data_IF_633028658815
#
_entry.id   IF_633028658815
#
_cell.length_a   1.000
_cell.length_b   1.000
_cell.length_c   1.000
_cell.angle_alpha   90.00
_cell.angle_beta   90.00
_cell.angle_gamma   90.00
#
_symmetry.space_group_name_H-M   'P 1'
#
loop_
_entity.id
_entity.type
_entity.pdbx_description
1 polymer ?
#
# COMPACT_ATOMS: atom_id res chain seq x y z
N UNK A 1 13.99 12.36 2.01
CA UNK A 1 15.34 11.40 2.28
C UNK A 1 15.54 11.47 3.99
N UNK A 2 15.35 9.98 4.92
CA UNK A 2 15.74 9.98 5.96
C UNK A 2 17.09 10.34 5.86
N UNK A 3 17.71 11.20 6.83
CA UNK A 3 18.71 11.08 7.25
C UNK A 3 19.53 10.24 7.76
N UNK A 4 21.33 10.25 7.56
CA UNK A 4 21.92 9.24 8.72
C UNK A 4 21.75 10.07 10.13
N UNK A 5 21.54 8.81 10.94
CA UNK A 5 21.53 9.30 12.18
C UNK A 5 22.11 8.76 13.28
N UNK A 6 23.18 7.88 12.66
CA UNK A 6 24.54 7.62 13.44
C UNK A 6 25.67 8.24 13.08
N UNK A 7 25.73 9.68 12.63
CA UNK A 7 27.10 10.03 12.00
C UNK A 7 27.76 10.17 13.54
N UNK A 8 29.28 9.81 13.46
CA UNK A 8 30.29 9.90 14.14
C UNK A 8 30.35 8.68 15.05
N UNK A 9 29.48 8.00 15.09
CA UNK A 9 29.82 6.64 15.78
C UNK A 9 30.69 6.15 15.40
N UNK A 10 31.46 5.31 15.92
CA UNK A 10 32.03 3.96 15.41
C UNK A 10 31.35 3.16 15.01
N UNK A 11 32.04 1.67 14.26
CA UNK A 11 30.82 1.04 13.37
C UNK A 11 30.75 0.06 14.44
N UNK A 12 31.12 -0.13 15.54
CA UNK A 12 30.68 -1.54 16.71
C UNK A 12 29.43 -1.13 17.62
N UNK A 13 29.12 0.42 17.59
CA UNK A 13 28.59 1.11 18.19
C UNK A 13 27.28 1.30 17.45
N UNK A 14 27.45 1.72 16.07
CA UNK A 14 26.73 1.81 15.38
C UNK A 14 25.94 0.73 14.65
N UNK A 15 26.54 -0.44 14.67
CA UNK A 15 25.99 -1.82 14.60
C UNK A 15 25.15 -2.46 15.49
N UNK A 16 25.87 -1.87 17.28
CA UNK A 16 24.79 -2.29 18.22
C UNK A 16 23.31 -1.36 18.35
N UNK A 17 23.50 -0.48 18.06
CA UNK A 17 22.49 0.78 17.89
C UNK A 17 21.17 0.06 16.94
N UNK A 18 21.69 -0.31 15.57
CA UNK A 18 21.24 -0.62 14.47
C UNK A 18 20.51 -1.90 14.91
N UNK A 19 21.01 -2.98 15.03
CA UNK A 19 20.37 -3.94 15.93
C UNK A 19 19.43 -4.17 17.02
N UNK A 20 19.79 -2.83 17.68
CA UNK A 20 18.40 -2.76 19.13
C UNK A 20 17.31 -2.21 18.28
N UNK A 21 17.26 -1.34 17.00
CA UNK A 21 16.35 -0.53 16.60
C UNK A 21 15.60 -1.59 15.75
N UNK A 22 16.26 -2.84 15.08
CA UNK A 22 15.41 -3.90 14.43
C UNK A 22 15.15 -4.79 15.09
N UNK A 23 15.87 -5.02 16.35
CA UNK A 23 14.66 -6.18 17.30
C UNK A 23 13.23 -4.94 17.68
N UNK A 24 13.34 -3.91 18.00
CA UNK A 24 11.98 -3.07 18.57
C UNK A 24 11.09 -3.29 16.97
N UNK A 25 11.89 -3.20 16.04
CA UNK A 25 10.62 -2.58 15.07
C UNK A 25 10.66 -4.16 14.42
N UNK A 26 10.90 -4.85 14.02
CA UNK A 26 10.43 -6.48 14.54
C UNK A 26 9.66 -6.50 14.95
N UNK A 27 9.16 -6.48 16.30
CA UNK A 27 7.91 -6.48 16.80
C UNK A 27 6.49 -5.89 16.79
N UNK A 28 6.89 -4.82 15.88
CA UNK A 28 5.56 -3.80 15.52
C UNK A 28 4.89 -4.06 14.97
N UNK A 29 5.28 -5.47 13.62
CA UNK A 29 3.87 -5.36 12.63
C UNK A 29 4.19 -7.22 12.70
N UNK A 30 2.66 -7.55 12.13
CA UNK A 30 3.02 -8.45 11.89
C UNK A 30 2.86 -8.95 9.91
N UNK A 31 4.24 -8.93 10.05
CA UNK A 31 4.63 -9.53 7.90
C UNK A 31 4.05 -10.93 7.77
N UNK A 32 2.56 -11.25 7.18
CA UNK A 32 2.38 -12.00 6.88
C UNK A 32 1.84 -11.50 5.17
N UNK A 33 3.04 -12.36 4.30
CA UNK A 33 2.82 -12.18 2.93
C UNK A 33 1.55 -12.59 2.57
N UNK A 34 0.13 -12.16 1.56
CA UNK A 34 -0.25 -13.07 0.80
C UNK A 34 -0.24 -12.79 -0.66
N UNK A 35 -0.70 -14.27 -1.30
CA UNK A 35 -0.69 -13.81 -3.00
C UNK A 35 -1.82 -13.37 -3.31
N UNK A 36 -2.16 -12.20 -4.44
CA UNK A 36 -2.93 -12.38 -5.06
C UNK A 36 -3.70 -12.99 -5.67
N UNK A 37 -5.03 -13.09 -6.26
CA UNK A 37 -6.04 -13.31 -6.87
C UNK A 37 -5.31 -12.74 -8.03
N UNK A 38 -6.00 -14.08 -9.73
CA UNK A 38 -5.44 -13.68 -11.15
C UNK A 38 -6.39 -12.30 -11.61
N UNK A 39 -7.48 -12.55 -10.88
CA UNK A 39 -8.70 -11.48 -11.50
C UNK A 39 -7.98 -10.42 -10.38
N UNK A 40 -7.60 -10.27 -9.50
CA UNK A 40 -7.32 -8.87 -8.36
C UNK A 40 -6.02 -8.05 -9.40
N UNK A 41 -4.90 -9.44 -9.91
CA UNK A 41 -4.53 -8.83 -10.90
C UNK A 41 -4.46 -8.07 -11.84
N UNK A 42 -5.37 -8.63 -12.66
CA UNK A 42 -5.51 -8.11 -14.46
C UNK A 42 -6.63 -7.28 -14.04
N UNK A 43 -7.30 -7.18 -13.01
CA UNK A 43 -8.31 -5.57 -12.59
C UNK A 43 -7.02 -4.53 -12.30
N UNK A 44 -5.97 -4.78 -11.08
CA UNK A 44 -5.21 -3.99 -10.78
C UNK A 44 -3.83 -3.23 -11.63
N UNK A 45 -4.15 -4.31 -12.99
CA UNK A 45 -3.05 -3.79 -13.84
C UNK A 45 -3.66 -2.76 -14.62
N UNK A 46 -5.27 -3.03 -15.09
CA UNK A 46 -6.48 -2.00 -15.58
C UNK A 46 -6.54 -0.67 -14.71
N UNK A 47 -6.32 -0.86 -13.71
CA UNK A 47 -6.87 0.73 -12.93
C UNK A 47 -5.20 1.39 -12.87
N UNK A 48 -4.26 0.58 -12.19
CA UNK A 48 -2.82 1.24 -12.94
C UNK A 48 -2.54 2.06 -14.02
N UNK A 49 -3.18 1.55 -14.69
CA UNK A 49 -2.99 2.39 -16.41
C UNK A 49 -4.04 3.34 -16.51
N UNK A 50 -5.28 3.33 -16.37
CA UNK A 50 -6.10 4.23 -16.63
C UNK A 50 -6.55 5.84 -15.45
N UNK A 51 -6.66 5.11 -13.77
CA UNK A 51 -7.07 6.28 -13.15
C UNK A 51 -6.12 7.25 -12.82
N UNK A 52 -4.77 7.06 -13.30
CA UNK A 52 -3.89 8.26 -13.37
C UNK A 52 -2.25 8.04 -13.20
N UNK A 53 -2.13 6.75 -12.46
CA UNK A 53 -0.59 6.97 -11.82
C UNK A 53 -0.07 6.76 -12.68
N UNK A 54 -0.01 6.34 -14.19
CA UNK A 54 1.05 6.50 -14.89
C UNK A 54 1.34 7.56 -15.49
N UNK A 55 0.50 9.30 -14.94
CA UNK A 55 1.37 9.84 -15.37
C UNK A 55 2.34 10.80 -14.48
N UNK A 56 2.76 9.75 -13.59
CA UNK A 56 3.59 10.23 -12.36
C UNK A 56 4.41 8.71 -12.83
N UNK A 57 3.71 7.86 -12.55
CA UNK A 57 4.87 6.98 -12.28
C UNK A 57 4.92 5.99 -13.61
N UNK A 58 6.19 5.41 -14.20
CA UNK A 58 6.83 4.31 -14.80
C UNK A 58 5.04 3.82 -15.46
N UNK A 59 4.46 3.07 -16.81
CA UNK A 59 3.67 2.27 -17.27
C UNK A 59 4.26 1.15 -17.17
N UNK A 60 3.64 -0.23 -16.83
CA UNK A 60 4.17 -1.59 -16.77
C UNK A 60 3.59 -2.10 -17.69
N UNK A 61 4.46 -2.66 -18.98
CA UNK A 61 3.40 -3.88 -19.84
C UNK A 61 4.52 -5.25 -19.42
N UNK A 62 3.81 -6.30 -19.04
CA UNK A 62 4.70 -7.41 -18.77
C UNK A 62 5.62 -7.48 -17.80
N UNK A 63 5.36 -6.85 -16.66
CA UNK A 63 6.60 -7.15 -16.03
C UNK A 63 7.84 -6.03 -16.14
N UNK A 64 7.55 -5.00 -17.49
CA UNK A 64 8.95 -4.39 -18.07
C UNK A 64 8.29 -2.52 -18.07
N UNK A 65 8.76 -2.06 -16.90
CA UNK A 65 8.52 -0.88 -16.93
C UNK A 65 9.23 0.34 -17.99
N UNK A 66 8.47 0.94 -19.05
CA UNK A 66 8.56 2.18 -19.83
C UNK A 66 9.71 2.95 -19.49
N UNK A 67 11.17 3.00 -19.59
CA UNK A 67 11.71 4.17 -18.76
C UNK A 67 11.66 5.50 -19.68
N UNK A 68 11.08 5.96 -19.26
CA UNK A 68 11.10 7.18 -18.80
C UNK A 68 11.69 8.41 -18.42
N UNK A 69 12.14 9.60 -18.39
CA UNK A 69 13.16 10.13 -17.47
C UNK A 69 12.41 10.94 -16.52
N UNK A 70 11.43 11.27 -17.20
CA UNK A 70 10.31 12.28 -15.96
C UNK A 70 9.78 11.47 -14.73
N UNK A 71 9.66 9.81 -15.07
CA UNK A 71 8.73 9.25 -13.82
C UNK A 71 9.49 9.59 -12.67
N UNK A 72 8.58 9.36 -11.75
CA UNK A 72 8.98 8.72 -10.18
C UNK A 72 9.03 6.97 -10.63
N UNK A 73 10.56 6.55 -9.94
CA UNK A 73 10.79 5.45 -9.76
C UNK A 73 9.91 4.82 -8.98
N UNK A 74 9.68 3.48 -9.34
CA UNK A 74 8.23 2.83 -7.56
C UNK A 74 9.37 1.95 -6.79
N UNK A 75 10.45 1.25 -8.12
CA UNK A 75 11.80 0.52 -7.10
C UNK A 75 10.92 -0.51 -6.33
N UNK A 76 11.28 -1.65 -5.78
CA UNK A 76 10.63 -3.08 -5.26
C UNK A 76 10.03 -3.14 -4.25
N UNK A 77 8.70 -2.43 -4.75
CA UNK A 77 7.39 -2.00 -3.42
C UNK A 77 7.41 -3.57 -2.89
N UNK A 78 7.65 -4.88 -3.32
CA UNK A 78 7.32 -5.87 -2.59
C UNK A 78 7.94 -6.06 -1.18
N UNK A 79 9.57 -5.30 -1.27
CA UNK A 79 10.63 -5.13 -0.10
C UNK A 79 10.27 -4.11 1.08
N UNK A 80 9.23 -3.07 0.12
CA UNK A 80 9.17 -1.96 1.29
C UNK A 80 7.84 -2.21 1.82
N UNK A 81 6.65 -2.77 0.89
CA UNK A 81 4.88 -3.04 1.47
C UNK A 81 5.04 -4.67 1.88
N UNK A 82 3.77 -4.69 2.54
CA UNK A 82 3.25 -5.99 2.69
C UNK A 82 1.73 -5.55 1.71
N UNK A 83 1.04 -6.38 0.85
CA UNK A 83 0.15 -5.42 0.40
C UNK A 83 -0.90 -5.25 0.72
N UNK A 84 -1.93 -5.56 2.25
CA UNK A 84 -2.29 -5.18 2.85
C UNK A 84 -2.17 -3.50 3.08
N UNK A 85 -0.70 -3.25 3.46
CA UNK A 85 -0.15 -1.91 3.52
C UNK A 85 0.13 -1.13 2.54
N UNK A 86 0.19 -1.38 1.31
CA UNK A 86 0.38 -0.52 0.32
C UNK A 86 -1.40 -0.72 -0.38
N UNK A 87 -2.47 -1.40 0.06
CA UNK A 87 -3.45 -1.08 -0.13
C UNK A 87 -4.08 0.14 0.62
N UNK A 88 -3.57 0.26 2.16
CA UNK A 88 -3.93 1.18 2.48
C UNK A 88 -3.20 2.72 2.31
N UNK A 89 -2.31 2.29 2.05
CA UNK A 89 -1.58 3.29 1.54
C UNK A 89 -2.24 4.00 0.48
N UNK A 90 -2.62 3.06 -0.79
CA UNK A 90 -3.23 3.86 -2.20
C UNK A 90 -4.11 4.49 -1.80
N UNK A 91 -5.03 3.69 -0.74
CA UNK A 91 -6.31 4.76 -0.51
C UNK A 91 -6.50 5.75 -0.02
N UNK A 92 -5.64 6.18 1.20
CA UNK A 92 -4.90 7.82 1.33
C UNK A 92 -3.49 7.99 1.71
N UNK A 93 -3.39 8.23 0.55
CA UNK A 93 -1.12 8.44 0.97
C UNK A 93 -1.14 9.52 1.65
N UNK A 94 -1.56 10.68 1.67
CA UNK A 94 -1.68 12.05 2.89
C UNK A 94 -1.54 11.35 4.30
N UNK A 95 -3.08 10.07 4.43
CA UNK A 95 -2.82 10.18 5.87
C UNK A 95 -1.79 9.00 6.58
N UNK A 96 -0.81 8.25 5.50
CA UNK A 96 0.38 7.43 5.94
C UNK A 96 1.22 8.37 6.04
N UNK A 97 1.12 9.25 4.79
CA UNK A 97 2.74 10.12 4.67
C UNK A 97 2.44 11.45 4.08
N UNK A 98 2.24 12.23 5.48
CA UNK A 98 1.42 14.10 5.27
C UNK A 98 2.31 14.90 4.09
N UNK A 99 3.23 14.82 4.43
CA UNK A 99 4.66 15.20 3.86
C UNK A 99 4.83 14.89 2.77
N UNK A 100 4.02 13.93 2.07
CA UNK A 100 4.05 12.92 0.63
C UNK A 100 3.59 14.10 -0.20
N UNK A 101 4.66 13.44 -1.65
CA UNK A 101 3.91 14.11 -2.99
C UNK A 101 2.99 13.43 -3.51
N UNK A 102 2.84 11.89 -2.97
CA UNK A 102 1.81 11.45 -3.46
C UNK A 102 0.13 11.69 -3.42
N UNK A 103 -0.66 12.14 -4.51
CA UNK A 103 -2.06 13.08 -4.19
C UNK A 103 -2.55 11.30 -4.00
N UNK A 104 -3.78 11.72 -3.00
CA UNK A 104 -4.92 10.31 -3.25
C UNK A 104 -6.02 10.73 -4.78
N UNK A 105 -5.95 9.56 -5.36
CA UNK A 105 -6.39 9.24 -6.72
C UNK A 105 -8.65 8.63 -6.09
N UNK A 106 -8.84 9.04 -5.30
CA UNK A 106 -9.89 8.40 -4.59
C UNK A 106 -10.17 6.96 -4.83
N UNK A 107 -9.24 6.15 -4.70
CA UNK A 107 -9.68 4.82 -4.86
C UNK A 107 -10.01 3.97 -3.41
N UNK A 108 -11.46 3.34 -4.11
CA UNK A 108 -12.11 2.66 -3.00
C UNK A 108 -11.46 1.40 -2.57
N UNK A 109 -11.82 0.72 -1.30
CA UNK A 109 -11.17 -0.32 -1.01
C UNK A 109 -10.85 -1.66 -1.97
N UNK A 110 -11.99 -1.63 -2.74
CA UNK A 110 -11.10 -2.80 -3.85
C UNK A 110 -10.12 -2.31 -5.06
N UNK A 111 -10.72 -1.18 -5.51
CA UNK A 111 -9.26 -1.20 -6.57
C UNK A 111 -8.17 -0.54 -5.73
N UNK A 112 -7.73 -0.31 -4.24
CA UNK A 112 -6.48 -0.19 -3.99
C UNK A 112 -6.13 -1.61 -3.62
N UNK A 113 -6.68 -2.42 -3.50
CA UNK A 113 -6.23 -3.68 -2.90
C UNK A 113 -6.29 -4.48 -4.33
N UNK A 114 -6.79 -4.23 -5.77
CA UNK A 114 -6.78 -4.65 -6.80
C UNK A 114 -5.25 -4.31 -7.43
N UNK A 115 -5.01 -2.96 -7.50
CA UNK A 115 -3.86 -2.25 -7.62
C UNK A 115 -2.35 -2.87 -6.93
N UNK A 116 -2.56 -2.65 -5.46
CA UNK A 116 -1.74 -3.55 -4.71
C UNK A 116 -1.56 -5.48 -5.28
N UNK A 117 -2.47 -6.10 -5.28
CA UNK A 117 -2.35 -7.20 -5.66
C UNK A 117 -1.40 -7.56 -7.31
N UNK A 118 -1.85 -6.35 -7.83
CA UNK A 118 -0.82 -6.19 -9.59
C UNK A 118 0.75 -6.20 -9.45
N UNK A 119 1.09 -5.39 -7.99
CA UNK A 119 2.82 -5.06 -7.50
C UNK A 119 2.85 -6.54 -6.85
N UNK A 120 2.21 -7.29 -6.11
CA UNK A 120 2.47 -8.08 -5.47
C UNK A 120 1.93 -9.25 -6.27
N UNK A 121 1.83 -9.94 -7.97
CA UNK A 121 1.37 -10.60 -8.74
C UNK A 121 2.53 -11.72 -8.58
N UNK A 122 3.97 -11.79 -8.13
CA UNK A 122 5.55 -12.38 -8.37
C UNK A 122 5.74 -12.79 -7.26
N UNK A 123 4.78 -12.50 -6.20
CA UNK A 123 4.95 -13.29 -4.99
C UNK A 123 4.34 -14.25 -4.89
N UNK A 124 5.41 -15.23 -4.60
CA UNK A 124 5.20 -16.85 -4.49
C UNK A 124 4.76 -17.41 -3.01
N UNK A 125 3.91 -17.24 -2.22
CA UNK A 125 3.74 -18.27 -0.69
C UNK A 125 4.06 -19.31 -0.91
N UNK A 126 4.83 -19.95 0.12
CA UNK A 126 4.41 -20.82 0.57
C UNK A 126 3.41 -21.64 1.13
N UNK A 127 3.41 -23.79 -0.32
CA UNK A 127 1.82 -23.69 0.08
C UNK A 127 1.55 -23.96 1.79
N UNK A 128 0.52 -23.68 2.20
CA UNK A 128 -0.33 -23.53 3.36
C UNK A 128 -1.77 -24.22 3.37
N UNK A 129 -1.88 -24.80 2.52
CA UNK A 129 -2.83 -25.85 2.22
C UNK A 129 -2.84 -26.78 1.28
N UNK A 130 -3.55 -28.50 1.73
CA UNK A 130 -3.40 -28.98 0.69
C UNK A 130 -4.83 -29.17 0.02
N UNK A 131 -4.87 -29.47 -1.11
CA UNK A 131 -5.94 -29.60 -2.31
C UNK A 131 -6.12 -30.68 -3.16
N UNK A 132 -7.46 -31.33 -3.13
CA UNK A 132 -7.99 -32.37 -4.03
C UNK A 132 -8.72 -31.42 -5.15
N UNK A 133 -8.66 -31.74 -6.46
CA UNK A 133 -9.64 -31.41 -7.08
C UNK A 133 -10.18 -32.46 -7.91
N UNK A 134 -11.61 -32.23 -8.38
CA UNK A 134 -12.09 -33.04 -9.30
C UNK A 134 -12.85 -32.79 -10.30
N UNK A 135 -13.33 -33.65 -11.15
CA UNK A 135 -14.09 -33.07 -12.42
C UNK A 135 -15.39 -33.80 -12.17
N UNK A 136 -16.38 -32.76 -12.48
CA UNK A 136 -17.70 -33.40 -12.50
C UNK A 136 -18.79 -32.38 -12.22
N UNK A 137 -20.40 -32.77 -12.78
CA UNK A 137 -21.29 -32.00 -12.67
C UNK A 137 -22.14 -31.94 -11.50
N UNK A 138 -22.62 -31.31 -10.64
CA UNK A 138 -23.11 -30.93 -9.48
C UNK A 138 -24.28 -29.95 -9.59
N UNK A 139 -25.11 -30.32 -8.75
CA UNK A 139 -26.21 -29.61 -8.42
C UNK A 139 -26.08 -28.81 -6.98
N UNK A 140 -25.67 -29.62 -6.48
CA UNK A 140 -25.15 -29.72 -4.28
C UNK A 140 -23.70 -29.82 -4.36
N UNK A 141 -23.35 -29.59 -2.89
CA UNK A 141 -22.38 -30.12 -2.72
C UNK A 141 -21.68 -31.42 -2.92
N UNK A 142 -21.04 -32.49 -3.65
CA UNK A 142 -20.67 -33.69 -3.61
C UNK A 142 -20.15 -34.19 -2.14
N UNK A 143 -20.50 -35.38 -1.88
CA UNK A 143 -19.91 -35.91 -1.01
C UNK A 143 -18.20 -36.42 -1.53
N UNK A 144 -16.97 -35.39 -1.40
CA UNK A 144 -16.07 -35.69 -1.67
C UNK A 144 -14.98 -37.03 -1.62
N UNK A 145 -15.66 -37.22 -0.55
CA UNK A 145 -14.78 -39.04 0.15
C UNK A 145 -14.75 -39.80 -0.55
N UNK A 146 -15.89 -39.87 -1.13
CA UNK A 146 -16.70 -41.03 -2.14
C UNK A 146 -16.06 -40.82 -3.80
N UNK A 147 -15.23 -39.97 -3.92
CA UNK A 147 -14.92 -39.49 -5.14
C UNK A 147 -13.36 -39.46 -5.34
N UNK A 148 -12.97 -40.14 -6.03
CA UNK A 148 -11.31 -40.04 -6.74
C UNK A 148 -11.31 -38.93 -7.00
N UNK A 149 -10.11 -37.99 -7.01
CA UNK A 149 -9.73 -36.75 -7.06
C UNK A 149 -9.14 -37.11 -8.72
N UNK A 150 -8.68 -36.05 -9.40
CA UNK A 150 -7.63 -35.75 -10.79
C UNK A 150 -6.36 -35.32 -10.19
N UNK A 151 -6.75 -34.67 -9.36
CA UNK A 151 -5.25 -34.27 -9.01
C UNK A 151 -5.01 -33.55 -7.16
N UNK A 152 -3.97 -34.11 -6.97
CA UNK A 152 -4.10 -32.98 -5.55
C UNK A 152 -2.19 -32.90 -5.26
N UNK A 153 -2.43 -32.18 -4.28
CA UNK A 153 -0.99 -30.97 -3.98
C UNK A 153 -0.97 -30.41 -2.87
N UNK A 154 0.02 -29.10 -2.71
CA UNK A 154 -0.06 -28.23 -1.93
C UNK A 154 -0.77 -27.29 -2.77
N UNK A 155 -1.12 -26.07 -1.85
CA UNK A 155 -1.76 -24.52 -2.58
C UNK A 155 -1.36 -23.59 -1.67
N UNK A 156 -0.63 -22.51 -2.17
CA UNK A 156 -1.21 -21.23 -0.83
C UNK A 156 -2.71 -20.67 -1.23
N UNK A 157 -3.63 -20.94 -0.29
CA UNK A 157 -4.57 -20.25 -0.28
C UNK A 157 -5.58 -21.14 -0.74
N UNK A 158 -7.20 -20.37 -0.75
CA UNK A 158 -7.83 -21.12 -1.28
C UNK A 158 -7.92 -20.72 -2.83
N UNK A 159 -7.11 -20.74 -3.85
CA UNK A 159 -6.96 -20.53 -5.59
C UNK A 159 -8.07 -21.71 -6.45
N UNK A 160 -8.81 -20.98 -7.20
CA UNK A 160 -9.76 -21.55 -7.73
C UNK A 160 -8.39 -21.86 -8.85
N UNK A 161 -7.71 -21.41 -9.44
CA UNK A 161 -6.86 -21.47 -11.07
C UNK A 161 -6.18 -22.32 -10.89
N UNK A 162 -6.00 -24.03 -9.63
CA UNK A 162 -5.47 -24.91 -9.85
C UNK A 162 -6.26 -25.77 -10.63
N UNK A 163 -7.82 -25.64 -11.24
CA UNK A 163 -8.76 -26.24 -11.69
C UNK A 163 -8.25 -26.30 -12.92
N UNK A 164 -8.33 -27.56 -13.70
CA UNK A 164 -7.69 -27.80 -15.00
C UNK A 164 -8.96 -27.24 -15.79
N UNK A 165 -9.99 -27.37 -15.52
CA UNK A 165 -11.26 -26.11 -16.05
C UNK A 165 -11.94 -25.35 -15.52
N UNK A 166 -12.97 -24.60 -16.48
CA UNK A 166 -13.64 -23.15 -15.34
C UNK A 166 -14.50 -23.41 -15.30
N UNK A 167 -15.59 -24.55 -15.70
CA UNK A 167 -16.65 -25.11 -15.27
C UNK A 167 -16.91 -26.95 -14.77
N UNK A 168 -17.53 -27.16 -14.15
CA UNK A 168 -17.89 -28.95 -13.86
C UNK A 168 -16.72 -29.06 -12.95
N UNK A 169 -16.37 -28.65 -12.36
CA UNK A 169 -15.23 -29.02 -11.39
C UNK A 169 -15.79 -28.85 -9.59
N UNK A 170 -14.74 -29.69 -9.03
CA UNK A 170 -14.79 -29.57 -7.38
C UNK A 170 -13.60 -29.16 -6.72
N UNK A 171 -12.87 -28.40 -5.75
CA UNK A 171 -11.91 -28.85 -5.34
C UNK A 171 -12.38 -28.88 -3.89
N UNK A 172 -11.28 -29.39 -2.90
CA UNK A 172 -11.60 -29.81 -1.62
C UNK A 172 -10.32 -29.27 -1.04
N UNK A 173 -9.96 -27.60 -0.31
CA UNK A 173 -9.19 -27.56 0.23
C UNK A 173 -9.06 -28.27 2.07
N UNK A 174 -8.09 -28.86 2.30
CA UNK A 174 -7.46 -29.34 3.78
C UNK A 174 -6.50 -28.45 4.58
N UNK A 175 -6.26 -28.53 6.16
CA UNK A 175 -5.25 -27.69 6.52
C UNK A 175 -5.18 -27.27 8.08
N UNK A 176 -4.86 -26.48 8.72
CA UNK A 176 -4.93 -26.12 9.92
C UNK A 176 -4.95 -24.92 10.49
N UNK A 177 -5.95 -24.15 11.15
CA UNK A 177 -6.04 -23.01 11.60
C UNK A 177 -4.99 -22.83 12.94
N UNK A 178 -4.44 -22.00 12.76
CA UNK A 178 -3.68 -21.47 13.90
C UNK A 178 -4.01 -20.69 14.77
N UNK A 179 -4.70 -20.90 16.15
CA UNK A 179 -5.19 -19.92 16.45
C UNK A 179 -4.56 -19.30 17.53
N UNK A 180 -4.31 -18.02 17.56
CA UNK A 180 -2.59 -17.75 18.46
C UNK A 180 -3.33 -17.53 19.76
N UNK A 181 -4.69 -17.57 20.10
CA UNK A 181 -5.11 -16.95 21.86
C UNK A 181 -7.15 -17.84 21.84
N UNK A 182 -7.16 -18.47 23.07
CA UNK A 182 -8.40 -17.95 22.89
C UNK A 182 -9.53 -17.14 22.89
N UNK A 183 -10.88 -17.38 22.14
CA UNK A 183 -11.59 -16.41 21.82
C UNK A 183 -12.47 -16.64 20.62
N UNK A 184 -13.68 -15.66 20.73
CA UNK A 184 -14.61 -15.91 19.69
C UNK A 184 -14.31 -15.70 18.42
N UNK A 185 -14.26 -16.16 17.53
CA UNK A 185 -14.14 -15.84 15.93
C UNK A 185 -14.82 -16.18 15.26
N UNK A 186 -14.86 -15.32 14.19
CA UNK A 186 -15.94 -14.52 12.91
C UNK A 186 -15.75 -15.15 12.07
N UNK A 187 -16.03 -16.29 11.14
CA UNK A 187 -15.59 -16.64 9.78
C UNK A 187 -16.69 -16.05 8.68
N UNK A 188 -16.42 -15.66 7.40
CA UNK A 188 -16.75 -15.25 6.48
C UNK A 188 -16.73 -16.38 5.44
N UNK A 189 -17.76 -17.03 4.93
CA UNK A 189 -17.73 -17.50 3.69
C UNK A 189 -18.43 -16.86 2.51
N UNK A 190 -17.77 -16.78 1.30
CA UNK A 190 -18.59 -16.12 0.10
C UNK A 190 -18.50 -16.73 -0.91
N UNK A 191 -19.02 -17.73 -1.75
CA UNK A 191 -18.76 -17.97 -3.16
C UNK A 191 -19.71 -18.30 -4.65
N UNK A 192 -19.40 -18.15 -5.53
CA UNK A 192 -20.27 -18.72 -6.65
C UNK A 192 -19.45 -19.94 -7.11
N UNK A 193 -20.15 -21.25 -7.54
CA UNK A 193 -21.37 -21.25 -6.57
C UNK A 193 -20.91 -22.20 -5.18
N UNK A 194 -21.29 -23.37 -4.80
CA UNK A 194 -21.60 -24.04 -4.14
C UNK A 194 -20.40 -24.05 -2.94
N UNK A 195 -20.41 -24.17 -1.61
CA UNK A 195 -19.47 -23.92 -0.62
C UNK A 195 -19.35 -24.38 0.43
N UNK A 196 -18.20 -25.19 1.16
CA UNK A 196 -18.93 -25.40 2.94
C UNK A 196 -17.41 -25.35 3.46
N UNK A 197 -17.42 -24.57 4.42
CA UNK A 197 -16.63 -24.68 5.47
C UNK A 197 -16.55 -25.20 6.95
N UNK A 198 -15.74 -26.39 7.02
CA UNK A 198 -15.58 -27.36 8.14
C UNK A 198 -14.63 -26.67 9.41
N UNK A 199 -14.85 -26.64 10.39
CA UNK A 199 -13.77 -26.43 11.78
C UNK A 199 -13.91 -27.91 12.57
N UNK A 200 -12.63 -28.24 12.85
CA UNK A 200 -12.79 -29.27 13.45
C UNK A 200 -13.89 -30.32 13.17
N UNK A 201 -14.41 -30.47 12.30
CA UNK A 201 -15.39 -31.61 11.33
C UNK A 201 -16.24 -30.87 11.59
N UNK A 202 -16.71 -29.98 11.73
CA UNK A 202 -18.09 -29.41 12.07
C UNK A 202 -18.57 -28.29 10.96
N UNK A 203 -19.83 -28.28 10.26
CA UNK A 203 -19.65 -27.57 9.41
C UNK A 203 -20.14 -25.78 10.37
N UNK A 204 -19.45 -25.19 10.14
CA UNK A 204 -19.84 -23.92 10.40
C UNK A 204 -20.59 -22.98 9.50
N UNK A 205 -20.33 -23.24 7.73
CA UNK A 205 -21.43 -22.64 7.11
C UNK A 205 -21.22 -23.35 5.79
N UNK A 206 -22.27 -23.21 5.55
CA UNK A 206 -22.39 -23.80 4.04
C UNK A 206 -23.65 -22.86 2.83
N UNK A 207 -23.49 -22.94 0.88
CA UNK A 207 -24.15 -22.68 0.39
C UNK A 207 -24.27 -23.99 -0.30
N UNK A 208 -25.11 -24.82 -0.25
CA UNK A 208 -25.56 -26.16 -1.08
C UNK A 208 -26.41 -25.89 -2.11
N UNK A 209 -25.82 -25.23 -3.03
CA UNK A 209 -26.16 -24.99 -4.70
C UNK A 209 -25.98 -23.87 -5.43
N UNK A 210 -25.69 -24.45 -6.89
CA UNK A 210 -25.77 -23.34 -7.95
C UNK A 210 -26.65 -21.97 -7.74
N UNK A 211 -25.84 -20.94 -7.96
CA UNK A 211 -25.92 -19.56 -7.38
C UNK A 211 -24.75 -18.48 -7.38
N UNK A 212 -25.23 -17.31 -7.82
CA UNK A 212 -24.52 -15.78 -7.99
C UNK A 212 -23.64 -16.01 -6.30
N UNK A 213 -22.91 -15.27 -6.65
CA UNK A 213 -22.00 -14.94 -5.73
C UNK A 213 -22.58 -14.10 -4.10
N UNK A 214 -22.55 -14.94 -3.19
CA UNK A 214 -23.29 -14.61 -2.05
C UNK A 214 -22.02 -14.66 -0.62
N UNK A 215 -22.31 -13.90 0.08
CA UNK A 215 -21.05 -14.15 1.17
C UNK A 215 -21.96 -13.93 2.60
N UNK A 216 -21.75 -15.19 3.58
CA UNK A 216 -22.59 -14.99 5.17
C UNK A 216 -21.36 -15.05 5.88
N UNK A 217 -21.43 -15.16 7.41
CA UNK A 217 -20.74 -15.23 8.23
C UNK A 217 -21.62 -16.07 9.58
N UNK A 218 -20.36 -16.51 10.38
CA UNK A 218 -20.47 -17.25 11.56
C UNK A 218 -19.56 -17.28 12.35
N UNK A 219 -20.04 -16.99 13.71
CA UNK A 219 -18.70 -17.39 14.79
C UNK A 219 -18.94 -18.74 15.77
N UNK A 220 -17.55 -18.72 16.05
CA UNK A 220 -17.30 -20.03 17.08
C UNK A 220 -16.17 -19.59 18.29
N UNK A 221 -16.11 -19.95 19.04
CA UNK A 221 -15.48 -19.85 20.38
C UNK A 221 -14.13 -21.13 20.35
N UNK A 222 -13.18 -21.18 20.13
CA UNK A 222 -11.77 -21.65 19.45
C UNK A 222 -10.95 -21.56 20.93
N UNK A 223 -10.25 -22.58 21.51
CA UNK A 223 -8.99 -22.61 22.22
C UNK A 223 -7.71 -22.22 21.23
N UNK A 224 -6.57 -21.75 21.77
CA UNK A 224 -5.58 -21.59 21.29
C UNK A 224 -5.01 -22.78 20.64
N UNK A 225 -4.36 -23.09 19.58
CA UNK A 225 -3.57 -24.32 18.81
C UNK A 225 -4.02 -24.16 17.26
N UNK A 226 -4.00 -25.65 17.05
CA UNK A 226 -3.96 -25.87 15.66
C UNK A 226 -5.88 -26.51 15.37
N UNK A 227 -6.88 -25.73 14.65
CA UNK A 227 -7.82 -26.59 14.31
C UNK A 227 -8.06 -26.89 13.19
N UNK A 228 -8.65 -28.03 12.82
CA UNK A 228 -8.46 -28.72 11.22
C UNK A 228 -9.59 -27.99 10.43
N UNK A 229 -9.25 -27.15 9.43
CA UNK A 229 -9.99 -27.09 8.40
C UNK A 229 -10.32 -27.34 7.02
N UNK A 230 -11.28 -27.86 7.03
CA UNK A 230 -11.73 -28.00 5.39
C UNK A 230 -12.77 -26.88 4.74
N UNK A 231 -12.65 -27.32 3.74
CA UNK A 231 -13.35 -25.93 2.63
C UNK A 231 -13.83 -27.08 1.49
N UNK A 232 -14.42 -27.38 1.02
CA UNK A 232 -15.43 -28.01 -0.30
C UNK A 232 -15.65 -27.02 -0.87
N UNK A 233 -15.39 -26.86 -2.77
CA UNK A 233 -16.15 -25.78 -3.36
C UNK A 233 -16.31 -26.66 -4.71
N UNK A 234 -17.71 -26.34 -5.13
CA UNK A 234 -17.75 -26.91 -6.62
C UNK A 234 -18.12 -25.54 -7.36
N UNK A 235 -18.21 -25.41 -8.86
CA UNK A 235 -18.53 -24.60 -10.02
C UNK A 235 -19.06 -25.51 -10.98
N UNK A 236 -20.46 -25.45 -11.20
CA UNK A 236 -21.33 -25.59 -11.95
C UNK A 236 -21.06 -24.89 -13.67
N UNK A 237 -21.19 -24.13 -13.90
CA UNK A 237 -21.26 -22.72 -14.81
C UNK A 237 -20.92 -21.42 -14.64
N UNK A 238 -20.52 -20.56 -15.41
CA UNK A 238 -20.18 -19.08 -15.30
C UNK A 238 -18.97 -18.87 -14.74
N UNK A 239 -19.46 -17.96 -13.79
CA UNK A 239 -18.33 -17.13 -13.07
C UNK A 239 -18.45 -18.16 -11.65
N UNK A 240 -17.23 -18.27 -11.77
CA UNK A 240 -16.29 -18.70 -10.25
C UNK A 240 -15.51 -17.53 -9.05
N UNK A 241 -16.36 -17.62 -8.01
CA UNK A 241 -15.50 -17.33 -6.93
C UNK A 241 -15.76 -17.92 -5.69
N UNK A 242 -14.59 -18.25 -5.05
CA UNK A 242 -14.26 -18.40 -3.28
C UNK A 242 -13.67 -17.54 -2.32
N UNK A 243 -14.25 -17.41 -0.99
CA UNK A 243 -13.67 -16.14 -0.72
C UNK A 243 -13.81 -16.71 1.01
N UNK A 244 -12.84 -16.98 1.57
CA UNK A 244 -12.61 -17.52 3.16
C UNK A 244 -12.05 -16.60 4.03
N UNK A 245 -13.00 -15.98 4.76
CA UNK A 245 -12.28 -15.32 5.65
C UNK A 245 -12.48 -15.15 6.78
N UNK A 246 -11.35 -14.54 8.25
CA UNK A 246 -12.05 -14.70 9.39
C UNK A 246 -11.32 -13.43 9.78
N UNK A 247 -12.11 -13.12 11.21
CA UNK A 247 -11.69 -12.28 12.39
C UNK A 247 -11.11 -12.74 14.08
N UNK A 248 -10.61 -12.00 14.65
CA UNK A 248 -10.83 -12.58 15.93
C UNK A 248 -10.18 -11.52 17.48
N UNK A 249 -9.74 -12.26 18.07
CA UNK A 249 -8.86 -11.18 19.51
C UNK A 249 -7.97 -10.82 18.75
N UNK A 250 -7.74 -9.30 18.22
CA UNK A 250 -6.67 -8.32 17.95
C UNK A 250 -5.79 -9.11 16.54
N UNK A 251 -6.81 -9.77 15.37
CA UNK A 251 -6.87 -10.25 14.05
C UNK A 251 -8.38 -9.13 13.41
N UNK A 252 -8.42 -8.70 12.67
CA UNK A 252 -8.70 -7.96 11.95
C UNK A 252 -8.91 -8.60 10.72
N UNK A 253 -10.09 -8.34 10.14
CA UNK A 253 -10.97 -9.20 9.06
C UNK A 253 -9.51 -9.52 7.83
N UNK A 254 -9.17 -10.71 7.70
CA UNK A 254 -8.38 -11.01 6.44
C UNK A 254 -9.03 -12.71 5.98
N UNK A 255 -7.99 -12.79 4.41
CA UNK A 255 -8.32 -14.41 4.60
C UNK A 255 -7.49 -15.21 5.25
N UNK A 256 -8.50 -16.49 5.63
CA UNK A 256 -8.53 -17.40 6.49
C UNK A 256 -6.71 -18.02 6.15
N UNK A 257 -6.57 -18.33 4.98
CA UNK A 257 -5.55 -18.58 4.45
C UNK A 257 -4.08 -18.27 5.44
N UNK A 258 -3.78 -16.93 5.60
CA UNK A 258 -3.05 -16.09 6.20
C UNK A 258 -2.72 -17.43 7.99
N UNK A 259 -3.55 -17.60 7.97
CA UNK A 259 -3.16 -17.91 9.88
C UNK A 259 -3.31 -19.86 9.28
N UNK A 260 -3.43 -20.58 8.16
CA UNK A 260 -3.24 -22.28 7.67
C UNK A 260 -2.23 -22.48 7.64
N UNK A 261 -1.68 -23.47 7.66
CA UNK A 261 -0.76 -24.58 7.67
C UNK A 261 -1.26 -26.03 7.25
N UNK A 262 -0.46 -26.52 6.19
CA UNK A 262 -0.97 -28.25 5.57
C UNK A 262 -0.95 -29.17 6.91
N UNK A 263 -0.56 -29.02 7.77
CA UNK A 263 -0.24 -30.28 9.37
C UNK A 263 -0.37 -29.02 10.28
N UNK A 264 -1.27 -30.13 11.47
CA UNK A 264 -1.43 -29.41 12.44
C UNK A 264 0.32 -28.93 12.96
N UNK A 265 1.09 -29.38 13.28
CA UNK A 265 2.55 -29.00 13.78
C UNK A 265 3.21 -28.79 12.23
N UNK A 266 3.34 -27.47 11.68
CA UNK A 266 4.14 -27.12 10.51
C UNK A 266 5.30 -27.23 10.99
N UNK A 267 6.28 -27.85 10.19
CA UNK A 267 7.70 -27.83 10.22
C UNK A 267 7.76 -26.38 10.58
N UNK A 268 9.17 -26.22 11.00
CA UNK A 268 9.69 -24.78 10.85
C UNK A 268 10.11 -24.31 9.22
N UNK A 269 9.69 -23.24 8.60
CA UNK A 269 10.10 -22.87 7.54
C UNK A 269 11.56 -23.14 7.64
N UNK A 270 12.22 -24.12 6.05
CA UNK A 270 13.90 -24.13 6.34
C UNK A 270 14.21 -22.79 6.86
N UNK A 271 15.56 -22.19 7.47
CA UNK A 271 16.06 -21.11 7.49
C UNK A 271 16.26 -20.97 5.84
N UNK A 272 16.99 -20.01 5.21
CA UNK A 272 17.48 -20.01 3.90
C UNK A 272 18.99 -20.42 4.50
N UNK A 273 19.49 -21.21 4.23
CA UNK A 273 20.58 -21.91 4.30
C UNK A 273 21.94 -20.99 4.59
N UNK A 274 21.69 -20.81 6.26
CA UNK A 274 23.03 -19.87 7.05
C UNK A 274 22.34 -18.94 7.61
N UNK A 275 21.27 -18.76 7.59
CA UNK A 275 19.95 -17.69 8.40
C UNK A 275 19.65 -18.22 9.96
N UNK A 276 20.37 -18.17 10.89
CA UNK A 276 19.20 -18.40 12.25
C UNK A 276 18.41 -17.87 12.12
N UNK A 277 16.64 -18.54 12.56
CA UNK A 277 15.57 -17.74 12.34
C UNK A 277 15.15 -16.17 13.34
N UNK A 278 15.13 -15.38 13.30
CA UNK A 278 15.04 -13.89 14.05
C UNK A 278 14.11 -14.28 14.80
N UNK A 279 15.04 -13.85 16.44
CA UNK A 279 13.73 -13.98 17.06
C UNK A 279 14.48 -12.38 18.31
N UNK A 280 13.12 -11.68 18.41
CA UNK A 280 13.46 -10.58 18.97
C UNK A 280 14.00 -10.67 20.16
N UNK A 281 15.07 -10.31 20.59
CA UNK A 281 15.77 -9.94 21.82
C UNK A 281 14.72 -9.37 22.78
N UNK A 282 14.46 -8.88 24.32
CA UNK A 282 13.44 -8.49 24.96
C UNK A 282 14.17 -7.30 25.41
N UNK A 283 15.52 -7.90 25.73
CA UNK A 283 16.74 -6.71 26.22
C UNK A 283 16.51 -5.40 25.11
N UNK A 284 17.02 -5.92 23.94
CA UNK A 284 17.09 -5.29 22.36
C UNK A 284 15.87 -4.84 22.07
N UNK A 285 14.85 -5.31 22.55
CA UNK A 285 13.37 -4.40 22.05
C UNK A 285 13.42 -3.36 23.03
N UNK A 286 13.32 -3.36 24.16
CA UNK A 286 13.03 -2.12 24.93
C UNK A 286 14.61 -1.00 24.97
N UNK A 287 15.24 -1.26 24.76
CA UNK A 287 17.20 -0.41 23.79
C UNK A 287 16.52 0.28 23.05
N UNK A 288 15.88 -0.82 21.81
CA UNK A 288 15.91 0.35 20.72
C UNK A 288 14.23 1.00 20.59
N UNK A 289 12.98 0.86 21.24
CA UNK A 289 11.93 1.55 21.54
C UNK A 289 12.78 3.25 22.47
N UNK A 290 14.05 2.86 23.16
CA UNK A 290 14.24 3.75 24.07
C UNK A 290 15.15 4.89 22.67
N UNK A 291 15.86 4.26 21.99
CA UNK A 291 16.50 4.87 20.86
C UNK A 291 15.63 5.42 19.91
N UNK A 292 14.51 4.66 19.35
CA UNK A 292 13.56 5.45 18.30
C UNK A 292 12.70 6.53 18.88
N UNK A 293 12.72 6.36 20.54
CA UNK A 293 12.51 7.90 21.01
C UNK A 293 13.14 9.19 20.77
N UNK A 294 14.70 8.91 21.21
CA UNK A 294 15.47 9.18 21.88
C UNK A 294 16.76 10.04 20.16
N UNK A 295 16.82 9.07 19.47
CA UNK A 295 17.46 9.77 18.07
C UNK A 295 16.68 10.67 17.19
N UNK A 296 15.62 10.81 16.94
CA UNK A 296 15.21 11.42 16.33
C UNK A 296 13.80 10.50 15.50
N UNK A 297 14.09 9.23 15.50
CA UNK A 297 13.00 8.69 14.77
C UNK A 297 11.62 9.53 15.39
N UNK A 298 11.04 9.11 16.66
CA UNK A 298 9.98 9.90 16.85
C UNK A 298 9.37 11.32 16.31
N UNK A 299 10.61 12.27 15.64
CA UNK A 299 10.36 13.17 15.69
C UNK A 299 9.43 13.13 14.30
N UNK A 300 9.75 12.30 13.31
CA UNK A 300 9.18 12.65 12.51
C UNK A 300 8.49 11.30 11.71
N UNK A 301 8.32 9.92 12.97
CA UNK A 301 7.95 8.82 12.71
C UNK A 301 7.02 8.45 14.12
N UNK A 302 5.60 8.42 13.89
CA UNK A 302 4.34 8.66 14.82
C UNK A 302 4.58 7.01 14.65
N UNK A 303 4.41 6.17 15.90
CA UNK A 303 4.47 5.42 16.31
C UNK A 303 3.82 4.79 17.57
N UNK A 304 2.64 3.73 17.62
CA UNK A 304 2.71 2.83 18.60
C UNK A 304 3.17 1.79 19.48
N UNK A 305 3.38 1.75 20.41
CA UNK A 305 3.23 0.74 21.49
C UNK A 305 3.16 0.25 22.62
N UNK A 306 2.54 -0.72 23.03
CA UNK A 306 1.25 -1.25 23.05
C UNK A 306 -0.11 0.00 23.30
N UNK A 307 -0.07 0.25 22.04
CA UNK A 307 -1.49 1.14 22.32
C UNK A 307 -1.22 2.58 22.80
N UNK A 308 -0.12 3.18 23.27
CA UNK A 308 0.56 4.39 23.90
C UNK A 308 1.60 4.87 22.51
N UNK A 309 1.27 6.25 22.60
CA UNK A 309 2.76 6.84 21.13
C UNK A 309 3.65 6.69 22.07
N UNK A 310 4.56 6.75 21.16
CA UNK A 310 5.83 6.95 21.26
C UNK A 310 5.94 8.12 21.41
N UNK A 311 6.47 9.10 22.24
CA UNK A 311 6.86 10.44 21.97
C UNK A 311 8.42 10.97 21.80
N UNK A 312 8.65 11.67 21.33
CA UNK A 312 10.48 12.40 20.75
C UNK A 312 10.80 12.92 22.60
N UNK A 313 11.77 12.25 22.83
CA UNK A 313 12.58 12.89 24.13
C UNK A 313 13.35 13.87 23.92
N UNK A 314 14.23 14.25 22.72
CA UNK A 314 14.71 15.41 22.16
C UNK A 314 14.21 16.54 22.56
N UNK A 315 15.15 18.04 22.74
CA UNK A 315 14.04 19.06 22.24
C UNK A 315 13.46 19.58 20.91
N UNK A 316 12.15 19.93 21.24
CA UNK A 316 11.79 20.18 19.47
C UNK A 316 12.67 20.94 18.85
N UNK A 317 12.32 21.32 17.80
CA UNK A 317 13.09 22.03 16.77
C UNK A 317 12.96 23.78 16.83
N UNK A 318 12.86 24.46 17.02
CA UNK A 318 12.37 26.08 16.72
C UNK A 318 11.75 26.11 15.49
N UNK A 319 10.93 27.32 15.99
CA UNK A 319 10.87 28.01 14.51
C UNK A 319 11.44 28.31 13.64
N UNK A 320 11.29 28.09 12.54
CA UNK A 320 12.31 28.35 11.19
C UNK A 320 12.91 29.58 10.79
N UNK A 321 12.24 30.62 11.29
CA UNK A 321 12.76 31.82 10.95
C UNK A 321 13.60 32.41 12.42
N UNK A 322 13.96 31.68 13.13
CA UNK A 322 14.83 31.60 14.37
C UNK A 322 16.28 30.81 14.46
N UNK A 323 16.06 29.87 13.37
CA UNK A 323 17.36 28.74 13.01
C UNK A 323 18.54 29.65 12.77
N UNK A 324 20.04 28.93 13.44
CA UNK A 324 21.12 29.61 13.16
C UNK A 324 21.29 28.82 12.13
N UNK A 325 21.93 29.50 10.71
CA UNK A 325 22.15 29.12 9.70
C UNK A 325 23.96 28.34 9.53
N UNK A 326 24.68 28.57 10.78
CA UNK A 326 25.89 28.47 11.05
C UNK A 326 25.88 26.70 11.76
N UNK A 327 24.78 26.28 12.17
CA UNK A 327 24.94 25.24 12.50
C UNK A 327 24.08 24.51 12.63
N UNK A 328 23.94 22.75 13.49
CA UNK A 328 23.12 21.76 13.31
C UNK A 328 23.71 21.03 11.92
N UNK A 329 22.37 20.72 11.20
CA UNK A 329 22.83 19.92 9.64
C UNK A 329 23.07 21.02 8.79
N UNK A 330 23.33 22.08 9.11
CA UNK A 330 23.54 22.99 7.41
C UNK A 330 25.18 23.44 8.29
N UNK A 331 25.69 22.87 9.50
CA UNK A 331 27.34 23.03 9.75
C UNK A 331 28.18 23.20 8.38
N UNK A 332 29.44 23.89 8.27
CA UNK A 332 29.89 23.61 7.40
C UNK A 332 30.81 22.41 8.10
N UNK A 333 30.74 21.18 7.05
CA UNK A 333 32.15 20.15 7.26
C UNK A 333 31.32 19.40 7.98
N UNK A 334 29.97 19.19 8.18
CA UNK A 334 29.66 18.11 8.74
C UNK A 334 29.77 16.64 8.39
N UNK A 335 29.48 16.73 7.21
CA UNK A 335 29.78 15.71 6.03
C UNK A 335 31.55 14.76 6.64
N UNK A 336 32.37 15.64 6.62
CA UNK A 336 33.66 15.64 7.00
C UNK A 336 34.34 14.98 8.43
N UNK A 337 33.53 16.30 9.16
CA UNK A 337 33.56 15.64 11.08
C UNK A 337 32.58 15.74 11.46
N UNK A 338 31.83 14.47 11.08
CA UNK A 338 30.00 14.23 11.73
C UNK A 338 29.86 14.43 13.55
N UNK A 339 28.80 15.33 13.97
CA UNK A 339 28.58 15.61 15.25
C UNK A 339 27.64 14.38 15.37
N UNK A 340 27.84 13.96 17.08
CA UNK A 340 27.22 12.99 17.57
C UNK A 340 25.36 13.77 17.73
N UNK A 341 24.63 12.73 17.43
CA UNK A 341 23.55 13.81 17.87
C UNK A 341 22.53 14.78 16.65
N UNK A 342 23.40 15.28 15.96
CA UNK A 342 23.01 15.86 14.63
C UNK A 342 22.69 15.00 13.44
N UNK A 343 21.93 15.20 12.96
CA UNK A 343 20.88 14.11 11.23
C UNK A 343 21.75 14.69 10.00
N UNK A 344 22.77 13.25 9.43
CA UNK A 344 23.20 14.14 8.35
C UNK A 344 22.78 14.03 7.32
N UNK A 345 22.09 14.95 6.64
CA UNK A 345 21.31 14.79 5.08
C UNK A 345 22.58 14.26 3.95
N UNK A 346 23.74 14.64 3.95
CA UNK A 346 24.60 14.95 2.84
C UNK A 346 24.25 16.01 1.88
N UNK A 347 24.13 17.13 2.57
CA UNK A 347 24.02 18.04 1.75
C UNK A 347 25.28 18.57 1.22
N UNK A 348 25.44 19.02 -0.01
CA UNK A 348 25.87 19.43 -0.65
C UNK A 348 26.53 20.87 -0.35
N UNK A 349 28.04 21.68 -0.11
CA UNK A 349 28.28 22.93 0.58
C UNK A 349 26.97 23.90 -0.81
N UNK A 350 26.81 23.71 -1.56
CA UNK A 350 25.66 24.43 -2.57
C UNK A 350 24.35 24.50 -2.51
N UNK A 351 23.86 23.20 -1.84
CA UNK A 351 22.82 22.84 -1.12
C UNK A 351 22.94 23.44 0.19
N UNK A 352 23.67 23.60 1.35
CA UNK A 352 23.98 23.96 2.24
C UNK A 352 23.75 25.73 2.38
N UNK A 353 24.09 26.12 1.15
CA UNK A 353 24.24 27.77 0.95
C UNK A 353 23.15 27.99 0.59
N UNK A 354 22.43 27.42 0.18
CA UNK A 354 20.78 27.63 -1.01
C UNK A 354 19.69 27.49 0.24
N UNK A 355 20.02 26.17 1.40
CA UNK A 355 19.07 26.36 2.15
C UNK A 355 19.39 27.64 3.00
N UNK A 356 20.50 28.23 3.89
CA UNK A 356 20.96 28.61 4.64
C UNK A 356 20.24 29.95 4.20
N UNK A 357 20.74 30.61 2.88
CA UNK A 357 20.01 31.82 2.16
C UNK A 357 18.27 32.12 1.98
N UNK A 358 17.67 30.66 1.63
CA UNK A 358 16.40 31.00 1.56
C UNK A 358 15.31 30.37 3.53
N UNK A 359 16.76 30.36 4.38
CA UNK A 359 15.97 30.71 5.59
C UNK A 359 16.31 31.82 6.24
N UNK A 360 17.28 32.08 6.07
CA UNK A 360 17.76 34.01 6.14
C UNK A 360 16.24 34.90 5.22
N UNK A 361 15.91 34.31 4.27
CA UNK A 361 14.76 34.68 3.78
C UNK A 361 13.66 35.04 4.35
N UNK A 362 13.36 33.79 4.56
CA UNK A 362 11.82 33.37 5.15
C UNK A 362 11.15 34.30 5.89
N UNK A 363 11.84 35.38 6.43
CA UNK A 363 11.44 35.92 7.73
C UNK A 363 11.51 37.33 6.93
N UNK A 364 11.63 37.90 5.79
CA UNK A 364 11.53 38.96 4.77
C UNK A 364 10.26 38.98 4.19
N UNK A 365 9.48 40.34 4.09
CA UNK A 365 8.45 40.01 3.36
C UNK A 365 8.76 40.25 1.84
N UNK A 366 8.35 39.61 1.11
CA UNK A 366 8.86 39.94 -0.22
C UNK A 366 7.66 40.50 -1.38
N UNK A 367 7.95 41.59 -1.88
CA UNK A 367 6.33 41.80 -2.73
C UNK A 367 5.43 41.29 -2.70
N UNK A 368 3.87 41.76 -2.69
CA UNK A 368 2.98 40.81 -2.87
C UNK A 368 2.72 40.09 -4.39
N UNK A 369 3.07 40.80 -5.59
CA UNK A 369 2.64 40.54 -6.65
C UNK A 369 3.34 39.96 -7.55
N UNK A 370 5.13 39.66 -6.87
CA UNK A 370 5.83 38.39 -7.38
C UNK A 370 5.76 37.10 -6.33
N UNK A 371 5.49 37.18 -5.42
CA UNK A 371 4.94 35.91 -4.70
C UNK A 371 3.65 34.97 -5.37
N UNK A 372 2.51 35.21 -5.50
CA UNK A 372 1.61 34.50 -6.41
C UNK A 372 1.98 33.70 -7.46
N UNK A 373 2.55 34.48 -8.71
CA UNK A 373 2.94 33.44 -9.82
C UNK A 373 4.30 32.53 -9.11
N UNK A 374 5.30 32.97 -8.16
CA UNK A 374 6.20 32.01 -8.14
C UNK A 374 5.22 31.01 -6.86
N UNK A 375 4.33 31.59 -6.03
CA UNK A 375 3.60 30.46 -5.17
C UNK A 375 3.13 29.26 -6.38
N UNK A 376 2.20 29.38 -7.27
CA UNK A 376 1.40 29.09 -8.43
C UNK A 376 2.19 27.62 -8.87
N UNK A 377 3.56 28.35 -9.39
CA UNK A 377 4.86 27.66 -9.97
C UNK A 377 5.17 26.65 -9.19
N UNK A 378 5.65 26.96 -7.98
CA UNK A 378 6.11 26.18 -7.17
C UNK A 378 5.10 25.26 -6.58
N UNK A 379 3.84 25.11 -6.13
CA UNK A 379 3.25 24.51 -5.94
C UNK A 379 2.52 23.38 -7.50
N UNK A 380 2.46 23.81 -8.78
CA UNK A 380 2.20 23.36 -9.72
C UNK A 380 3.22 22.05 -9.99
N UNK A 381 4.94 22.88 -9.43
CA UNK A 381 5.93 22.19 -9.95
C UNK A 381 5.77 21.05 -8.52
N UNK A 382 5.58 21.24 -7.66
CA UNK A 382 5.75 20.58 -6.40
C UNK A 382 4.77 19.06 -6.05
N UNK A 383 3.92 19.39 -6.52
CA UNK A 383 3.09 18.08 -7.21
C UNK A 383 2.85 17.71 -8.46
N UNK A 384 3.29 18.38 -9.36
CA UNK A 384 3.62 17.83 -10.10
C UNK A 384 2.09 17.54 -11.05
N UNK A 385 1.36 18.62 -11.19
CA UNK A 385 0.36 18.98 -12.00
C UNK A 385 0.40 18.89 -13.30
N UNK A 386 1.82 19.52 -14.01
CA UNK A 386 1.98 19.44 -14.86
C UNK A 386 2.33 18.84 -15.91
N UNK A 387 2.16 17.13 -15.31
CA UNK A 387 2.09 15.91 -15.69
C UNK A 387 1.05 15.64 -16.88
N UNK A 388 -0.33 16.24 -15.94
CA UNK A 388 -1.01 16.29 -17.17
C UNK A 388 -1.93 17.66 -17.55
N UNK A 389 -1.65 18.24 -17.04
CA UNK A 389 -1.95 19.07 -17.39
C UNK A 389 -0.91 20.60 -17.66
N UNK A 390 -1.20 21.47 -18.86
CA UNK A 390 -0.43 22.41 -19.43
C UNK A 390 -1.06 23.76 -18.81
N UNK A 391 0.27 24.64 -18.84
CA UNK A 391 0.13 26.02 -18.22
C UNK A 391 0.86 26.85 -18.75
N UNK A 392 0.75 28.23 -20.09
CA UNK A 392 2.11 28.51 -20.49
C UNK A 392 2.93 28.09 -21.44
N UNK A 393 2.04 27.46 -22.32
CA UNK A 393 2.73 26.40 -22.74
C UNK A 393 3.67 25.09 -22.37
N UNK A 394 4.01 24.90 -21.12
CA UNK A 394 4.55 24.43 -20.24
C UNK A 394 3.93 23.10 -19.70
N UNK A 395 4.19 22.00 -19.84
CA UNK A 395 3.88 20.62 -19.40
C UNK A 395 3.04 19.86 -20.69
N UNK A 396 2.05 19.15 -19.48
CA UNK A 396 0.78 18.29 -20.46
C UNK A 396 1.16 17.13 -20.48
N UNK A 397 0.37 16.14 -21.04
CA UNK A 397 0.59 14.68 -21.49
C UNK A 397 1.55 14.37 -22.13
N UNK A 398 2.60 14.03 -21.37
CA UNK A 398 3.74 13.63 -22.76
C UNK A 398 3.83 12.50 -23.58
N UNK A 399 4.34 12.96 -24.80
CA UNK A 399 4.11 11.81 -25.99
C UNK A 399 3.79 10.34 -25.70
N UNK A 400 4.77 10.22 -24.81
CA UNK A 400 4.84 8.02 -24.94
C UNK A 400 4.20 7.99 -24.03
N UNK A 401 3.25 9.16 -23.22
CA UNK A 401 1.90 8.77 -22.28
C UNK A 401 0.38 8.65 -22.66
N UNK A 402 0.54 9.50 -24.11
CA UNK A 402 -0.17 9.87 -24.40
C UNK A 402 -1.77 8.67 -24.51
N UNK A 403 -1.19 7.97 -25.28
CA UNK A 403 -2.17 6.57 -25.91
C UNK A 403 -2.84 5.93 -24.33
N UNK A 404 -2.06 6.29 -23.56
CA UNK A 404 -2.71 5.82 -22.41
C UNK A 404 -3.73 6.64 -21.08
N UNK A 405 -3.83 7.92 -21.94
CA UNK A 405 -5.04 8.25 -21.09
C UNK A 405 -6.50 8.39 -21.81
N UNK A 406 -7.18 7.54 -21.83
CA UNK A 406 -8.46 6.84 -21.90
C UNK A 406 -10.03 7.72 -21.86
N UNK A 407 -11.07 7.22 -22.97
CA UNK A 407 -12.34 7.76 -22.75
C UNK A 407 -12.80 6.81 -22.86
N UNK A 408 -14.07 7.05 -22.22
CA UNK A 408 -15.43 5.94 -22.68
C UNK A 408 -16.00 6.37 -24.00
N UNK A 409 -15.98 7.94 -24.07
CA UNK A 409 -16.76 8.73 -25.39
C UNK A 409 -15.15 8.72 -26.59
N UNK A 410 -15.20 7.86 -27.86
CA UNK A 410 -14.34 7.75 -28.16
C UNK A 410 -14.25 9.17 -29.11
N UNK A 411 -15.52 9.31 -29.45
CA UNK A 411 -15.78 10.22 -30.19
C UNK A 411 -15.46 12.26 -30.04
N UNK A 412 -15.30 11.87 -28.79
CA UNK A 412 -14.59 13.35 -28.13
C UNK A 412 -13.26 13.68 -28.47
N UNK A 413 -12.39 12.45 -28.93
CA UNK A 413 -11.17 12.73 -29.15
C UNK A 413 -10.42 13.35 -27.93
N UNK A 414 -9.44 14.41 -27.94
CA UNK A 414 -8.43 14.15 -27.09
C UNK A 414 -9.42 15.26 -26.11
N UNK A 415 -10.12 15.73 -25.91
CA UNK A 415 -10.88 16.57 -25.19
C UNK A 415 -11.77 15.36 -24.03
N UNK A 416 -12.45 14.48 -24.81
CA UNK A 416 -12.86 13.25 -23.89
C UNK A 416 -11.80 12.65 -23.32
N UNK A 417 -10.17 12.87 -23.40
CA UNK A 417 -9.40 12.06 -22.45
C UNK A 417 -7.53 12.95 -22.22
N UNK A 418 -7.98 13.91 -22.51
CA UNK A 418 -6.57 14.61 -22.10
C UNK A 418 -7.21 15.67 -21.14
N UNK A 419 -6.30 15.70 -19.84
CA UNK A 419 -6.81 16.93 -18.82
C UNK A 419 -6.73 17.81 -19.71
N UNK A 420 -7.48 19.10 -18.81
CA UNK A 420 -8.14 20.58 -19.48
C UNK A 420 -6.63 21.15 -18.93
N UNK A 421 -6.23 22.46 -19.86
CA UNK A 421 -5.47 23.50 -19.93
C UNK A 421 -5.68 24.23 -18.61
N UNK A 422 -4.64 24.54 -17.67
CA UNK A 422 -4.78 25.65 -16.61
C UNK A 422 -4.39 27.46 -17.28
N UNK A 423 -4.67 27.54 -18.04
CA UNK A 423 -4.65 28.63 -18.90
C UNK A 423 -5.86 29.56 -18.21
N UNK A 424 -5.77 30.35 -18.07
CA UNK A 424 -7.54 31.26 -17.57
C UNK A 424 -8.43 30.83 -16.79
N UNK A 425 -7.53 29.61 -16.05
CA UNK A 425 -8.61 29.11 -15.19
C UNK A 425 -9.45 29.22 -14.32
N UNK A 426 -8.93 30.70 -13.44
CA UNK A 426 -9.27 31.42 -12.21
C UNK A 426 -10.48 32.26 -12.85
N UNK A 427 -10.05 32.92 -14.50
CA UNK A 427 -11.24 33.42 -15.32
C UNK A 427 -12.37 32.46 -15.71
N UNK A 428 -12.29 31.00 -15.67
CA UNK A 428 -13.18 30.34 -16.25
C UNK A 428 -13.98 29.65 -14.70
N UNK A 429 -13.67 29.40 -13.42
CA UNK A 429 -14.12 28.82 -12.77
C UNK A 429 -14.19 30.10 -11.07
N UNK A 430 -15.54 29.59 -10.57
CA UNK A 430 -15.76 30.66 -9.53
C UNK A 430 -15.09 29.83 -8.62
N UNK A 431 -14.41 30.40 -7.57
CA UNK A 431 -13.77 30.28 -6.41
C UNK A 431 -14.71 28.62 -6.01
N UNK A 432 -15.75 28.84 -5.47
CA UNK A 432 -16.39 27.37 -4.74
C UNK A 432 -15.88 25.98 -5.37
N UNK A 433 -16.01 26.10 -6.89
CA UNK A 433 -16.13 25.37 -8.04
C UNK A 433 -14.16 24.76 -7.67
N UNK A 434 -13.19 25.82 -7.99
CA UNK A 434 -11.92 25.78 -8.03
C UNK A 434 -11.76 25.12 -6.58
N UNK A 435 -12.10 25.92 -5.45
CA UNK A 435 -11.91 24.54 -4.47
C UNK A 435 -12.32 23.24 -4.28
N UNK A 436 -13.60 23.23 -4.57
CA UNK A 436 -14.41 21.83 -4.85
C UNK A 436 -13.30 20.85 -5.60
N UNK A 437 -12.88 21.25 -7.20
CA UNK A 437 -12.00 20.60 -7.38
C UNK A 437 -10.65 19.91 -7.04
N UNK A 438 -10.13 21.19 -6.31
CA UNK A 438 -8.92 21.22 -5.76
C UNK A 438 -9.02 20.14 -4.16
N UNK A 439 -10.16 20.25 -3.42
CA UNK A 439 -10.18 19.33 -2.46
C UNK A 439 -10.80 18.15 -2.55
N UNK A 440 -11.76 17.86 -3.92
CA UNK A 440 -12.11 16.47 -3.91
C UNK A 440 -11.82 15.63 -5.33
N UNK A 441 -11.19 16.42 -5.99
CA UNK A 441 -11.10 16.12 -7.47
C UNK A 441 -12.27 16.38 -8.16
N UNK A 442 -11.90 16.60 -9.74
CA UNK A 442 -13.14 16.88 -10.29
C UNK A 442 -13.87 15.33 -11.14
N UNK A 443 -15.09 15.34 -11.26
CA UNK A 443 -16.20 14.31 -11.81
C UNK A 443 -17.18 14.67 -12.86
N UNK A 444 -16.63 16.32 -13.53
CA UNK A 444 -17.58 16.56 -14.47
C UNK A 444 -17.29 15.98 -15.66
N UNK A 445 -16.04 15.22 -16.09
CA UNK A 445 -16.24 14.54 -17.34
C UNK A 445 -15.84 13.10 -16.93
N UNK A 446 -17.25 12.42 -16.27
CA UNK A 446 -17.08 11.07 -16.07
C UNK A 446 -16.80 10.26 -17.15
N UNK A 447 -16.47 10.56 -18.41
CA UNK A 447 -15.92 9.58 -19.53
C UNK A 447 -14.34 9.77 -19.45
N UNK A 448 -14.15 10.08 -18.50
CA UNK A 448 -12.11 10.73 -18.63
C UNK A 448 -12.08 9.41 -17.47
N UNK A 449 -11.12 8.23 -17.51
CA UNK A 449 -11.16 7.33 -17.20
C UNK A 449 -9.60 7.89 -16.33
N UNK A 450 -8.67 8.94 -16.60
CA UNK A 450 -7.48 9.55 -15.24
C UNK A 450 -8.36 10.14 -14.48
N UNK A 451 -8.11 10.09 -13.69
CA UNK A 451 -8.82 10.81 -12.35
C UNK A 451 -8.25 12.28 -11.87
N UNK A 452 -8.55 13.40 -11.97
CA UNK A 452 -8.30 14.41 -11.14
C UNK A 452 -7.55 13.87 -9.76
N UNK A 453 -6.29 13.81 -9.18
CA UNK A 453 -6.35 13.78 -7.64
C UNK A 453 -6.17 14.43 -6.77
N UNK A 454 -6.15 14.04 -5.81
CA UNK A 454 -6.51 15.17 -4.29
C UNK A 454 -5.67 15.62 -3.72
N UNK A 455 -4.61 16.28 -3.52
CA UNK A 455 -3.27 16.75 -2.98
C UNK A 455 -3.79 17.36 -1.39
N UNK A 456 -4.94 17.30 -1.09
CA UNK A 456 -5.10 18.15 0.26
C UNK A 456 -5.29 19.39 0.38
N UNK A 457 -6.19 20.24 1.10
CA UNK A 457 -6.28 21.66 1.08
C UNK A 457 -5.17 22.54 1.64
N UNK A 458 -4.65 21.79 2.75
CA UNK A 458 -3.33 22.52 3.87
C UNK A 458 -1.74 22.63 2.58
N UNK A 459 -2.12 21.54 1.48
CA UNK A 459 -1.30 21.83 0.31
C UNK A 459 -1.69 22.82 -0.86
N UNK A 460 -2.87 22.84 -1.23
CA UNK A 460 -3.27 23.48 -2.61
C UNK A 460 -4.09 24.52 -2.46
N UNK A 461 -4.56 24.48 -1.28
CA UNK A 461 -5.80 25.10 -1.00
C UNK A 461 -5.57 27.03 -1.13
N UNK A 462 -4.36 27.47 -1.26
CA UNK A 462 -4.25 28.94 -1.98
C UNK A 462 -4.23 29.12 -3.37
N UNK A 463 -4.32 27.57 -3.99
CA UNK A 463 -4.53 27.85 -5.53
C UNK A 463 -5.64 28.39 -5.83
N UNK A 464 -6.83 28.37 -5.20
CA UNK A 464 -8.07 28.94 -4.92
C UNK A 464 -7.93 30.55 -5.62
N UNK A 465 -7.37 31.01 -4.66
CA UNK A 465 -6.88 32.48 -4.64
C UNK A 465 -6.58 33.44 -5.93
N UNK A 466 -4.83 32.67 -5.81
CA UNK A 466 -3.74 32.73 -6.33
C UNK A 466 -4.07 32.15 -8.29
N UNK A 467 -5.16 31.50 -8.60
CA UNK A 467 -5.27 31.08 -9.64
C UNK A 467 -5.69 32.09 -10.46
N UNK A 468 -7.28 32.43 -9.57
CA UNK A 468 -8.22 33.84 -9.56
C UNK A 468 -7.53 34.92 -9.90
N UNK A 469 -6.15 35.56 -9.77
CA UNK A 469 -5.61 37.01 -8.90
C UNK A 469 -4.70 36.53 -10.83
#
# INVERSE_FOLDING_TARGET
TMPDLFPGLDPEAEAAQVTALVNFLATTGTTRASAPQSQEVARGQQLFHRVGCIACHQPRRDMKATKLATSVPLGAIEKKYTRDSLAAFLKNPLAVRPGGRMPSLNLNDKESRDIAGYFFRGTQLPPNLNFAYYEGSWSTIPDFSKLKPKATGQVAGFQLGIAARRDQFGLRFTGFLQVPRKGRYTFFLGSDDGSRLQIDGKTVMEFNGIQAYKEKNSALELDAGPHAVLVDYFEQNGQEALKVDFQGPGISRRTLATHTTPQAKPKPIPAIKGEKAFVADPTLVETGRKLFASIGCASCHQMKHKGQAIKPTGKPAGPLVKLKVAGGCLAPGLSKTPVAGIPDYRLSNTQRQALGKAIMASGKDAPANDQTVARVEGTTEAFNCLACHSRDKRGGVERPRNALFLTTIKEMGDEGRIPPLLDGVGDKLNDNWLKHVLDNGANDRPYMLTRMPRFGTANVGHLVMDLAS
#
